data_IF_077982730306
#
_entry.id   IF_077982730306
#
_cell.length_a   1.000
_cell.length_b   1.000
_cell.length_c   1.000
_cell.angle_alpha   90.00
_cell.angle_beta   90.00
_cell.angle_gamma   90.00
#
_symmetry.space_group_name_H-M   'P 1'
#
loop_
_entity.id
_entity.type
_entity.pdbx_description
1 polymer ?
#
# COMPACT_ATOMS: atom_id res chain seq x y z
N UNK A 1 19.96 -4.01 10.67
CA UNK A 1 19.39 -3.68 11.34
C UNK A 1 18.40 -3.54 12.66
N UNK A 2 18.61 -3.37 13.58
CA UNK A 2 18.00 -3.77 14.92
C UNK A 2 16.65 -3.64 15.15
N UNK A 3 15.76 -4.65 15.19
CA UNK A 3 14.60 -4.69 15.38
C UNK A 3 13.78 -4.17 14.37
N UNK A 4 14.17 -4.43 12.85
CA UNK A 4 13.89 -4.20 11.62
C UNK A 4 12.90 -5.57 11.77
N UNK A 5 11.63 -5.17 10.93
CA UNK A 5 10.73 -6.55 10.50
C UNK A 5 10.63 -7.43 10.11
N UNK A 6 12.05 -7.08 8.89
CA UNK A 6 12.90 -7.77 8.25
C UNK A 6 13.87 -6.54 7.67
N UNK A 7 15.25 -7.28 7.30
CA UNK A 7 16.48 -6.89 6.36
C UNK A 7 16.72 -7.29 5.39
N UNK A 8 16.15 -7.81 4.06
CA UNK A 8 16.56 -8.58 3.08
C UNK A 8 17.55 -7.94 1.60
N UNK A 9 18.01 -8.69 0.95
CA UNK A 9 18.73 -8.33 -0.01
C UNK A 9 17.35 -9.51 -1.41
N UNK A 10 17.51 -8.85 -2.24
CA UNK A 10 16.74 -9.61 -3.22
C UNK A 10 18.01 -10.20 -3.88
N UNK A 11 17.58 -11.89 -4.38
CA UNK A 11 18.42 -12.37 -4.72
C UNK A 11 18.76 -12.00 -6.38
N UNK A 12 17.77 -10.88 -7.22
CA UNK A 12 17.47 -10.87 -8.56
C UNK A 12 17.10 -12.38 -9.12
N UNK A 13 16.55 -13.10 -8.46
CA UNK A 13 15.78 -14.40 -9.39
C UNK A 13 14.44 -14.67 -8.39
N UNK A 14 13.88 -13.75 -7.96
CA UNK A 14 12.42 -13.61 -7.24
C UNK A 14 12.65 -14.39 -5.81
N UNK A 15 14.11 -14.81 -5.86
CA UNK A 15 14.27 -14.71 -3.81
C UNK A 15 14.84 -13.89 -2.76
N UNK A 16 14.68 -13.83 -1.97
CA UNK A 16 15.54 -13.24 -0.70
C UNK A 16 16.80 -13.73 0.23
N UNK A 17 17.70 -13.20 0.59
CA UNK A 17 18.32 -13.88 1.37
C UNK A 17 18.65 -12.52 2.64
N UNK A 18 18.90 -13.14 3.84
CA UNK A 18 19.04 -12.19 5.04
C UNK A 18 19.94 -10.70 4.61
N UNK A 19 19.99 -9.38 4.79
CA UNK A 19 20.82 -8.66 4.78
C UNK A 19 22.18 -8.72 5.85
N UNK A 20 23.03 -9.15 5.82
CA UNK A 20 23.80 -9.33 7.04
C UNK A 20 24.91 -8.02 7.08
N UNK A 21 25.15 -7.00 5.81
CA UNK A 21 26.25 -5.92 5.54
C UNK A 21 25.64 -5.15 4.83
N UNK A 22 25.27 -3.51 5.17
CA UNK A 22 24.51 -2.51 4.57
C UNK A 22 25.91 -2.28 3.99
N UNK A 23 27.16 -2.51 3.56
CA UNK A 23 27.82 -2.31 2.60
C UNK A 23 27.99 -2.38 1.24
N UNK A 24 27.23 -3.91 1.09
CA UNK A 24 26.69 -4.64 -0.27
C UNK A 24 25.63 -3.80 -1.01
N UNK A 25 24.88 -3.24 -0.60
CA UNK A 25 24.02 -2.38 -1.28
C UNK A 25 23.74 -2.02 -2.77
N UNK A 26 23.91 -2.83 -3.98
CA UNK A 26 23.91 -2.13 -5.17
C UNK A 26 22.60 -2.38 -5.94
N UNK A 27 22.97 -2.13 -7.30
CA UNK A 27 21.64 -1.98 -8.00
C UNK A 27 21.05 -3.14 -8.45
N UNK A 28 22.03 -4.33 -8.46
CA UNK A 28 21.97 -6.24 -8.93
C UNK A 28 21.23 -6.34 -7.81
N UNK A 29 21.60 -6.54 -6.12
CA UNK A 29 21.10 -6.96 -5.59
C UNK A 29 20.37 -6.07 -4.82
N UNK A 30 19.38 -5.19 -4.95
CA UNK A 30 18.45 -4.19 -4.11
C UNK A 30 18.06 -4.94 -2.44
N UNK A 31 17.97 -3.92 -1.28
CA UNK A 31 17.83 -4.12 -0.63
C UNK A 31 16.64 -4.10 0.03
N UNK A 32 16.07 -4.41 0.75
CA UNK A 32 14.79 -4.72 0.97
C UNK A 32 14.70 -4.18 2.86
N UNK A 33 14.72 -3.13 3.16
CA UNK A 33 14.43 -2.72 4.37
C UNK A 33 12.80 -2.80 5.33
N UNK A 34 12.00 -3.24 6.00
CA UNK A 34 10.85 -3.19 6.46
C UNK A 34 10.67 -3.34 8.03
N UNK A 35 10.56 -1.74 8.36
CA UNK A 35 10.58 -1.07 9.40
C UNK A 35 9.31 -0.95 9.83
N UNK A 36 9.11 -1.43 11.56
CA UNK A 36 7.85 -0.31 12.36
C UNK A 36 9.00 0.70 13.27
N UNK A 37 8.20 1.72 12.61
CA UNK A 37 9.02 3.27 13.49
C UNK A 37 8.84 3.55 14.87
N UNK A 38 7.62 3.00 15.22
CA UNK A 38 6.76 3.16 16.30
C UNK A 38 7.85 2.30 17.32
N UNK A 39 8.38 1.61 17.25
CA UNK A 39 10.14 0.79 17.95
C UNK A 39 11.30 1.18 17.74
N UNK A 40 11.92 1.42 19.47
CA UNK A 40 13.09 2.07 19.44
C UNK A 40 14.30 2.28 19.06
N UNK A 41 14.54 1.00 18.87
CA UNK A 41 15.70 0.12 17.82
C UNK A 41 15.63 0.95 16.20
N UNK A 42 14.63 0.37 15.92
CA UNK A 42 13.76 0.99 14.47
C UNK A 42 13.75 2.53 14.38
N UNK A 43 13.49 3.32 15.17
CA UNK A 43 12.85 4.82 15.39
C UNK A 43 14.53 5.00 15.53
N UNK A 44 15.41 4.48 16.35
CA UNK A 44 16.63 5.40 16.42
C UNK A 44 17.71 4.80 15.61
N UNK A 45 17.80 3.94 14.81
CA UNK A 45 18.27 3.27 13.08
C UNK A 45 18.08 4.48 12.10
N UNK A 46 16.41 4.49 12.10
CA UNK A 46 15.98 5.63 11.16
C UNK A 46 16.49 6.81 11.21
N UNK A 47 16.51 7.47 12.64
CA UNK A 47 16.87 8.94 13.00
C UNK A 47 18.77 9.03 12.31
N UNK A 48 19.62 8.26 12.89
CA UNK A 48 20.87 8.07 12.81
C UNK A 48 21.56 7.54 11.79
N UNK A 49 20.62 6.49 10.44
CA UNK A 49 21.02 5.94 9.88
C UNK A 49 21.95 7.08 8.48
N UNK A 50 23.29 6.50 8.21
CA UNK A 50 23.67 7.05 6.97
C UNK A 50 23.36 7.13 5.27
N UNK A 51 22.79 6.26 5.38
CA UNK A 51 22.56 5.97 4.06
C UNK A 51 21.31 6.62 3.32
N UNK A 52 20.38 6.92 4.74
CA UNK A 52 19.06 7.78 4.10
C UNK A 52 19.48 9.30 4.60
N UNK A 53 19.13 10.52 3.72
CA UNK A 53 19.20 11.80 3.48
C UNK A 53 18.07 12.07 4.66
N UNK A 54 18.71 13.63 5.64
CA UNK A 54 18.19 14.00 6.66
C UNK A 54 16.51 14.06 6.53
N UNK A 55 16.18 14.55 5.70
CA UNK A 55 14.91 14.46 4.72
C UNK A 55 13.59 13.57 4.76
N UNK A 56 14.77 12.51 3.68
CA UNK A 56 13.93 11.48 4.05
C UNK A 56 13.88 10.57 5.64
N UNK A 57 15.04 10.27 6.37
CA UNK A 57 14.51 10.15 7.54
C UNK A 57 13.34 10.30 8.15
N UNK A 58 13.41 11.89 7.98
CA UNK A 58 11.89 12.76 8.79
C UNK A 58 10.70 12.24 8.56
N UNK A 59 10.73 12.40 6.99
CA UNK A 59 9.56 12.23 6.37
C UNK A 59 9.17 10.20 6.44
N UNK A 60 9.82 9.56 6.38
CA UNK A 60 9.53 7.97 6.74
C UNK A 60 9.10 7.96 8.19
N UNK A 61 9.32 8.67 8.95
CA UNK A 61 9.00 8.62 10.64
C UNK A 61 7.91 9.54 10.74
N UNK A 62 7.49 10.44 9.43
CA UNK A 62 6.27 11.29 10.05
C UNK A 62 5.33 10.94 9.93
N UNK A 63 4.31 11.79 9.78
CA UNK A 63 2.90 11.56 10.74
C UNK A 63 1.93 11.67 9.27
N UNK A 64 2.01 12.00 8.03
CA UNK A 64 1.30 12.11 6.78
C UNK A 64 0.99 11.22 6.39
N UNK A 65 -0.41 10.94 6.26
CA UNK A 65 -1.15 9.96 5.64
C UNK A 65 -1.71 10.61 4.33
N UNK A 66 -2.20 11.43 4.19
CA UNK A 66 -2.36 11.20 2.48
C UNK A 66 -1.28 10.44 1.52
N UNK A 67 -1.92 9.66 0.75
CA UNK A 67 -1.16 9.04 -0.56
C UNK A 67 -0.57 10.02 -1.39
N UNK A 68 0.79 9.96 -1.70
CA UNK A 68 1.08 10.93 -2.42
C UNK A 68 3.15 10.22 -3.05
N UNK A 69 3.81 10.81 -4.06
CA UNK A 69 4.46 10.77 -4.28
C UNK A 69 5.52 12.17 -4.58
N UNK A 70 6.53 11.79 -4.08
CA UNK A 70 7.67 13.00 -4.49
C UNK A 70 9.01 12.60 -4.34
N UNK A 71 10.03 13.60 -5.36
CA UNK A 71 11.34 13.36 -5.15
C UNK A 71 12.22 13.61 -4.40
N UNK A 72 12.91 12.96 -3.92
CA UNK A 72 14.07 13.44 -3.06
C UNK A 72 15.34 12.55 -2.48
N UNK A 73 16.02 13.89 -3.38
CA UNK A 73 17.50 13.59 -3.55
C UNK A 73 17.23 12.71 -5.12
N UNK A 74 18.00 11.24 -4.64
CA UNK A 74 18.10 10.90 -6.17
C UNK A 74 17.20 9.27 -6.34
N UNK A 75 16.22 9.71 -4.80
CA UNK A 75 14.82 8.56 -4.47
C UNK A 75 13.53 9.29 -4.62
N UNK A 76 12.59 7.97 -4.40
CA UNK A 76 11.31 8.78 -4.48
C UNK A 76 10.88 7.76 -3.34
N UNK A 77 9.86 8.87 -2.91
CA UNK A 77 9.13 8.81 -1.44
C UNK A 77 7.84 8.71 -1.59
N UNK A 78 7.16 7.34 -1.22
CA UNK A 78 5.95 7.57 -1.70
C UNK A 78 4.74 6.95 -0.63
N UNK A 79 4.25 7.81 -0.31
CA UNK A 79 2.81 7.21 0.94
C UNK A 79 1.71 6.38 0.34
N UNK A 80 1.56 5.54 1.07
CA UNK A 80 0.19 4.53 0.47
C UNK A 80 -0.72 4.51 1.69
N UNK A 81 -2.01 3.94 1.23
CA UNK A 81 -2.77 3.57 2.36
C UNK A 81 -3.19 2.49 1.97
N UNK A 82 -3.48 1.52 3.18
CA UNK A 82 -3.30 -0.03 2.97
C UNK A 82 -3.90 -0.60 3.80
N UNK A 83 -5.13 -1.75 3.43
CA UNK A 83 -5.85 -2.20 4.54
C UNK A 83 -4.98 -2.91 5.49
N UNK A 84 -5.79 -2.91 6.74
CA UNK A 84 -5.08 -3.21 8.08
C UNK A 84 -4.94 -4.87 7.94
N UNK A 85 -3.89 -5.28 8.83
CA UNK A 85 -3.50 -6.61 8.37
C UNK A 85 -3.79 -7.14 10.08
N UNK A 86 -3.84 -6.11 11.04
CA UNK A 86 -4.09 -6.30 12.30
C UNK A 86 -5.35 -7.00 13.06
N UNK A 87 -5.46 -7.95 13.59
CA UNK A 87 -6.25 -8.71 13.93
C UNK A 87 -7.15 -8.10 15.06
N UNK A 88 -6.35 -7.33 16.28
CA UNK A 88 -7.12 -6.54 17.17
C UNK A 88 -7.58 -5.44 17.02
N UNK A 89 -7.40 -4.67 15.65
CA UNK A 89 -8.10 -3.35 15.07
C UNK A 89 -9.35 -3.53 14.19
N UNK A 90 -10.14 -2.46 13.96
CA UNK A 90 -11.26 -2.32 13.45
C UNK A 90 -10.43 -2.65 12.11
N UNK A 91 -11.08 -3.62 11.06
CA UNK A 91 -10.99 -3.67 9.63
C UNK A 91 -11.22 -3.16 8.55
N UNK A 92 -11.89 -2.04 9.11
CA UNK A 92 -12.34 -0.75 8.37
C UNK A 92 -10.97 0.94 7.99
N UNK A 93 -10.11 0.05 9.08
CA UNK A 93 -9.17 1.53 9.15
C UNK A 93 -8.01 0.95 8.31
N UNK A 94 -7.50 2.25 7.22
CA UNK A 94 -6.79 1.58 6.62
C UNK A 94 -5.42 2.19 7.40
N UNK A 95 -4.25 1.35 6.69
CA UNK A 95 -2.45 1.82 7.67
C UNK A 95 -1.74 2.44 6.45
N UNK A 96 -1.26 3.63 7.09
CA UNK A 96 -0.05 3.90 6.27
C UNK A 96 0.96 3.65 6.16
N UNK A 97 1.62 3.50 5.26
CA UNK A 97 3.17 2.80 4.70
C UNK A 97 3.74 3.96 3.76
N UNK A 98 5.02 4.01 4.67
CA UNK A 98 5.98 5.12 3.43
C UNK A 98 7.12 4.19 3.75
N UNK A 99 7.32 4.53 2.15
CA UNK A 99 8.70 3.79 1.16
C UNK A 99 8.75 4.58 0.17
N UNK A 100 11.03 4.04 0.50
CA UNK A 100 11.79 5.19 0.11
C UNK A 100 12.28 4.50 -0.78
N UNK A 101 12.63 4.65 -2.02
CA UNK A 101 13.50 4.06 -3.22
C UNK A 101 13.97 4.53 -4.34
N UNK A 102 15.79 4.19 -4.71
CA UNK A 102 16.56 4.57 -5.42
C UNK A 102 17.22 3.46 -6.31
N UNK A 103 16.29 2.89 -6.42
CA UNK A 103 16.86 1.40 -7.15
C UNK A 103 17.79 0.31 -6.73
N UNK A 104 18.18 0.32 -5.23
CA UNK A 104 19.42 -0.14 -4.92
C UNK A 104 18.89 -0.32 -3.71
N UNK A 105 18.04 0.28 -3.19
CA UNK A 105 17.15 0.70 -1.75
C UNK A 105 16.04 0.56 -1.62
N UNK A 106 15.21 -0.14 -0.77
CA UNK A 106 13.60 -0.13 -0.50
C UNK A 106 13.62 0.28 1.10
N UNK A 107 13.34 1.31 1.39
CA UNK A 107 12.99 1.06 3.27
C UNK A 107 11.67 1.49 3.11
N UNK A 108 10.82 0.45 3.81
CA UNK A 108 9.15 0.61 4.14
C UNK A 108 9.25 0.88 5.52
N UNK A 109 8.36 1.77 6.15
CA UNK A 109 7.72 2.05 7.14
C UNK A 109 6.62 1.86 7.86
N UNK A 110 6.15 1.67 8.14
CA UNK A 110 4.78 1.19 9.00
C UNK A 110 4.46 1.30 10.57
N UNK A 111 3.19 1.71 11.14
CA UNK A 111 3.10 1.30 12.11
C UNK A 111 2.43 -0.05 12.53
N UNK A 112 1.22 0.20 12.12
CA UNK A 112 0.14 -1.33 11.76
C UNK A 112 0.59 -2.01 10.71
N UNK A 113 0.01 -3.68 10.90
CA UNK A 113 0.57 -4.70 9.69
C UNK A 113 -0.06 -4.20 8.78
N UNK A 114 0.89 -4.55 7.54
CA UNK A 114 0.15 -4.01 6.09
C UNK A 114 -0.14 -5.76 5.84
N UNK A 115 -1.69 -5.82 5.58
CA UNK A 115 -2.06 -6.97 4.85
C UNK A 115 -1.52 -7.79 3.52
N UNK A 116 -0.94 -6.75 2.63
CA UNK A 116 -1.01 -7.26 1.25
C UNK A 116 1.01 -6.94 1.09
N UNK A 117 1.36 -6.95 1.86
CA UNK A 117 2.80 -7.12 1.69
C UNK A 117 2.63 -9.07 2.54
N UNK A 118 2.10 -9.53 3.17
CA UNK A 118 2.14 -11.07 3.47
C UNK A 118 2.17 -11.75 1.66
N UNK A 119 1.26 -11.24 0.86
CA UNK A 119 1.65 -11.97 -0.57
C UNK A 119 2.68 -11.35 -1.13
N UNK A 120 3.42 -10.68 -0.85
CA UNK A 120 5.12 -10.35 -1.82
C UNK A 120 6.18 -10.97 -1.01
N UNK A 121 5.74 -11.54 0.48
CA UNK A 121 6.75 -11.64 1.46
C UNK A 121 6.35 -13.38 1.20
N UNK A 122 5.45 -13.93 0.92
CA UNK A 122 5.04 -15.25 0.57
C UNK A 122 5.80 -15.81 -1.07
N UNK A 123 5.32 -14.36 -1.87
CA UNK A 123 6.08 -14.94 -2.88
C UNK A 123 7.99 -15.18 -3.12
N UNK A 124 8.32 -14.13 -2.86
CA UNK A 124 9.82 -13.89 -2.15
C UNK A 124 10.46 -15.80 -1.18
N UNK A 125 9.52 -15.74 -0.60
CA UNK A 125 10.16 -16.76 0.25
C UNK A 125 10.16 -18.05 -0.94
N UNK A 126 9.07 -18.10 -1.47
CA UNK A 126 8.91 -19.14 -2.38
C UNK A 126 9.94 -19.11 -3.85
N UNK A 127 10.55 -18.02 -4.08
CA UNK A 127 11.06 -18.08 -5.00
C UNK A 127 10.60 -17.82 -6.18
N UNK A 128 9.54 -16.93 -6.00
CA UNK A 128 8.79 -16.32 -7.62
C UNK A 128 8.47 -15.18 -7.16
N UNK A 129 9.03 -14.68 -6.65
CA UNK A 129 8.65 -13.00 -6.21
C UNK A 129 9.46 -11.94 -7.26
N UNK A 130 9.51 -10.57 -6.48
CA UNK A 130 10.28 -9.45 -7.45
C UNK A 130 11.85 -9.36 -7.44
N UNK A 131 12.14 -9.53 -8.77
CA UNK A 131 13.76 -9.57 -8.96
C UNK A 131 14.57 -8.25 -8.52
N UNK A 132 13.69 -7.10 -9.38
CA UNK A 132 14.35 -5.48 -8.74
C UNK A 132 13.41 -4.61 -7.83
N UNK A 133 13.60 -3.56 -8.17
CA UNK A 133 12.87 -2.59 -7.19
C UNK A 133 11.46 -2.14 -7.94
N UNK A 134 11.75 -1.93 -9.42
CA UNK A 134 10.77 -1.79 -10.08
C UNK A 134 9.91 -3.03 -10.12
N UNK A 135 9.75 -3.84 -9.96
CA UNK A 135 8.99 -5.41 -9.91
C UNK A 135 8.49 -5.66 -8.17
N UNK A 136 9.53 -4.97 -7.17
CA UNK A 136 9.17 -4.75 -6.07
C UNK A 136 7.72 -4.03 -5.87
N UNK A 137 8.14 -2.77 -6.88
CA UNK A 137 6.94 -1.37 -6.24
C UNK A 137 5.84 -1.52 -6.89
N UNK A 138 5.67 -2.74 -8.47
CA UNK A 138 4.47 -3.24 -9.15
C UNK A 138 3.64 -4.28 -8.38
N UNK A 139 4.91 -5.03 -7.61
CA UNK A 139 3.85 -6.36 -7.27
C UNK A 139 3.17 -6.19 -5.68
N UNK A 140 3.92 -4.69 -5.64
CA UNK A 140 3.36 -4.20 -3.91
C UNK A 140 2.20 -3.66 -4.23
N UNK A 141 2.11 -2.43 -4.74
CA UNK A 141 1.12 -2.03 -5.44
C UNK A 141 -0.04 -2.46 -5.91
N UNK A 142 0.35 -4.31 -6.55
CA UNK A 142 -1.20 -4.73 -7.50
C UNK A 142 -1.99 -5.64 -6.46
N UNK A 143 -0.75 -6.04 -5.13
CA UNK A 143 -1.10 -6.47 -4.17
C UNK A 143 -2.43 -5.78 -3.19
N UNK A 144 -1.97 -4.69 -3.12
CA UNK A 144 -2.38 -2.98 -2.56
C UNK A 144 -3.60 -3.32 -3.01
N UNK A 145 -3.73 -3.14 -4.26
CA UNK A 145 -5.14 -2.63 -5.15
C UNK A 145 -6.48 -3.96 -5.18
N UNK A 146 -5.70 -5.21 -5.03
CA UNK A 146 -6.50 -6.96 -5.20
C UNK A 146 -7.22 -6.43 -3.38
N UNK A 147 -6.48 -6.26 -2.19
CA UNK A 147 -7.12 -5.74 -1.43
C UNK A 147 -7.98 -4.84 -1.23
N UNK A 148 -7.70 -3.84 -1.38
CA UNK A 148 -8.63 -2.36 -1.58
C UNK A 148 -9.96 -3.04 -2.37
N UNK A 149 -9.72 -3.72 -3.76
CA UNK A 149 -11.05 -3.95 -4.69
C UNK A 149 -12.10 -4.85 -4.11
N UNK A 150 -11.08 -6.36 -3.32
CA UNK A 150 -12.03 -6.91 -2.56
C UNK A 150 -12.64 -6.33 -1.44
N UNK A 151 -11.74 -5.65 -0.29
CA UNK A 151 -12.79 -4.67 0.44
C UNK A 151 -14.17 -3.96 -0.21
N UNK A 152 -14.02 -3.34 -1.08
CA UNK A 152 -14.90 -2.85 -1.77
C UNK A 152 -15.76 -2.71 -2.17
N UNK A 153 -15.62 -4.26 -2.70
CA UNK A 153 -16.34 -5.78 -3.39
C UNK A 153 -17.25 -5.87 -2.13
N UNK A 154 -16.68 -6.40 -0.98
CA UNK A 154 -17.30 -6.68 -0.17
C UNK A 154 -18.51 -5.99 0.66
N UNK A 155 -17.83 -4.77 0.76
CA UNK A 155 -18.74 -3.34 1.48
C UNK A 155 -20.28 -3.05 0.55
N UNK A 156 -19.70 -3.66 -1.12
CA UNK A 156 -20.96 -3.23 -2.07
C UNK A 156 -21.87 -4.58 -2.01
N UNK A 157 -21.42 -5.68 -1.40
CA UNK A 157 -22.39 -6.52 -1.80
C UNK A 157 -23.22 -6.75 -0.40
N UNK A 158 -22.69 -6.18 0.52
CA UNK A 158 -23.65 -5.92 1.90
C UNK A 158 -24.25 -5.14 1.93
N UNK A 159 -24.08 -4.08 1.26
CA UNK A 159 -25.10 -2.62 0.56
C UNK A 159 -26.33 -3.71 0.13
N UNK A 160 -25.97 -4.36 -0.84
CA UNK A 160 -26.84 -4.58 -1.84
C UNK A 160 -27.62 -6.18 -0.48
N UNK A 161 -27.45 -6.63 0.46
CA UNK A 161 -27.73 -7.79 1.02
C UNK A 161 -28.89 -7.01 1.67
N UNK A 162 -28.38 -5.72 2.40
CA UNK A 162 -29.01 -4.47 3.44
C UNK A 162 -30.43 -4.21 2.59
N UNK A 163 -30.25 -4.06 1.30
CA UNK A 163 -31.50 -3.57 0.77
C UNK A 163 -32.61 -4.20 0.18
N UNK A 164 -31.78 -5.54 -0.08
CA UNK A 164 -32.86 -6.71 -0.15
C UNK A 164 -33.58 -7.21 0.85
N UNK A 165 -33.20 -7.47 1.94
CA UNK A 165 -33.59 -7.42 3.26
C UNK A 165 -34.67 -6.35 3.43
N UNK A 166 -34.41 -4.75 3.28
CA UNK A 166 -35.38 -3.78 3.35
C UNK A 166 -36.31 -4.28 2.21
N UNK A 167 -36.84 -4.33 1.39
CA UNK A 167 -37.47 -4.97 0.63
C UNK A 167 -38.48 -6.59 1.30
N UNK A 168 -37.68 -7.24 2.06
CA UNK A 168 -38.49 -8.30 2.27
C UNK A 168 -38.88 -7.85 3.69
N UNK A 169 -39.02 -6.54 3.71
CA UNK A 169 -39.86 -6.16 5.54
C UNK A 169 -39.02 -6.65 6.65
N UNK A 170 -37.35 -6.93 6.44
CA UNK A 170 -36.52 -7.49 7.49
C UNK A 170 -35.67 -5.86 8.05
N UNK A 171 -35.79 -5.52 8.90
CA UNK A 171 -35.29 -4.44 9.79
C UNK A 171 -33.88 -4.76 9.96
N UNK A 172 -32.65 -4.19 9.47
CA UNK A 172 -31.88 -4.38 9.45
C UNK A 172 -31.13 -3.49 11.30
N UNK A 173 -29.92 -4.10 11.75
CA UNK A 173 -29.80 -3.14 12.63
C UNK A 173 -29.45 -1.59 12.53
N UNK A 174 -30.06 -0.46 13.57
CA UNK A 174 -30.28 0.69 13.26
C UNK A 174 -28.46 1.31 12.72
N UNK A 175 -28.46 1.88 12.00
CA UNK A 175 -27.66 2.52 11.30
C UNK A 175 -26.15 1.89 10.79
N UNK A 176 -26.23 1.02 10.53
CA UNK A 176 -25.89 -0.27 10.10
C UNK A 176 -25.23 0.28 8.57
N UNK A 177 -26.43 0.28 7.67
CA UNK A 177 -26.42 0.75 6.33
C UNK A 177 -25.44 1.84 6.16
N UNK A 178 -25.61 3.22 7.18
CA UNK A 178 -24.66 4.30 7.28
C UNK A 178 -23.29 4.05 7.41
N UNK A 179 -23.21 2.92 8.56
CA UNK A 179 -21.69 2.47 8.97
C UNK A 179 -21.24 2.15 7.66
N UNK A 180 -21.91 1.64 6.86
CA UNK A 180 -20.87 0.92 5.95
C UNK A 180 -20.83 2.18 4.83
N UNK A 181 -21.76 2.98 4.19
CA UNK A 181 -21.54 4.28 3.15
C UNK A 181 -20.51 5.31 3.83
N UNK A 182 -20.09 4.98 5.03
CA UNK A 182 -19.14 6.10 5.96
C UNK A 182 -17.67 4.97 5.26
N UNK A 183 -17.93 3.91 5.25
CA UNK A 183 -16.60 3.23 5.32
C UNK A 183 -15.93 3.21 3.80
N UNK A 184 -17.18 3.12 2.51
CA UNK A 184 -16.83 3.42 1.48
C UNK A 184 -16.85 4.75 1.06
N UNK A 185 -17.29 5.96 1.54
CA UNK A 185 -16.45 6.98 1.22
C UNK A 185 -14.95 7.49 2.23
N UNK A 186 -14.47 6.93 3.37
CA UNK A 186 -13.20 6.84 3.86
C UNK A 186 -12.33 6.26 2.92
N UNK A 187 -12.89 4.98 1.99
CA UNK A 187 -11.83 4.39 0.81
C UNK A 187 -11.72 5.30 -0.36
N UNK A 188 -13.20 5.93 -0.39
CA UNK A 188 -12.79 7.16 -1.64
C UNK A 188 -11.97 7.79 -1.74
N UNK A 189 -12.21 8.84 0.14
CA UNK A 189 -10.90 9.65 0.03
C UNK A 189 -9.83 9.69 0.05
N UNK A 190 -9.33 8.10 0.58
CA UNK A 190 -7.61 7.67 -0.10
C UNK A 190 -7.36 6.77 -1.12
N UNK A 191 -8.18 6.65 -1.55
CA UNK A 191 -7.92 5.55 -2.93
C UNK A 191 -7.61 6.46 -4.42
N UNK A 192 -8.70 7.62 -4.26
CA UNK A 192 -8.74 8.30 -5.31
C UNK A 192 -7.14 8.97 -5.63
N UNK A 193 -6.75 9.64 -4.40
CA UNK A 193 -5.23 10.14 -4.09
C UNK A 193 -4.58 9.00 -4.60
N UNK A 194 -4.34 7.92 -4.25
CA UNK A 194 -3.83 6.97 -4.32
C UNK A 194 -3.59 6.37 -5.65
N UNK A 195 -4.94 5.91 -6.44
CA UNK A 195 -4.73 6.05 -8.03
C UNK A 195 -4.09 7.01 -8.55
N UNK A 196 -4.19 8.93 -8.31
CA UNK A 196 -3.18 9.51 -8.78
C UNK A 196 -1.89 9.06 -8.86
N UNK A 197 -1.24 8.72 -7.37
CA UNK A 197 0.02 8.38 -7.23
C UNK A 197 0.23 6.55 -8.62
N UNK A 198 -0.10 6.26 -8.37
CA UNK A 198 -0.04 4.85 -9.38
C UNK A 198 -0.07 5.49 -10.56
N UNK A 199 -0.54 6.44 -11.09
CA UNK A 199 -0.59 7.13 -12.57
C UNK A 199 0.52 7.72 -12.95
N UNK A 200 1.04 8.21 -11.48
CA UNK A 200 2.16 9.07 -11.91
C UNK A 200 3.80 8.69 -11.89
N UNK A 201 3.35 7.37 -11.01
CA UNK A 201 4.76 6.24 -11.13
C UNK A 201 4.90 6.00 -12.40
N UNK A 202 3.57 5.46 -12.88
CA UNK A 202 3.61 4.81 -14.24
C UNK A 202 3.99 5.81 -15.52
N UNK A 203 3.87 7.03 -15.30
CA UNK A 203 4.09 8.38 -16.61
C UNK A 203 5.98 9.19 -15.61
N UNK A 204 6.34 8.75 -15.07
CA UNK A 204 7.54 9.02 -14.60
C UNK A 204 8.60 7.90 -15.33
N UNK A 205 9.76 8.76 -15.76
CA UNK A 205 10.52 7.57 -16.00
C UNK A 205 11.72 7.75 -14.99
N UNK A 206 11.68 6.86 -14.22
CA UNK A 206 12.36 6.39 -13.40
C UNK A 206 13.53 5.56 -13.73
N UNK A 207 14.62 5.64 -13.28
CA UNK A 207 15.71 4.82 -14.06
C UNK A 207 16.01 3.41 -13.66
N UNK A 208 14.91 3.11 -12.07
CA UNK A 208 14.99 1.76 -12.22
C UNK A 208 13.70 0.88 -12.33
N UNK A 209 12.97 1.96 -13.18
CA UNK A 209 11.21 0.75 -13.19
C UNK A 209 11.47 1.01 -15.29
N UNK A 210 11.36 -0.19 -15.32
CA UNK A 210 10.87 -0.78 -16.99
C UNK A 210 9.84 0.06 -17.96
N UNK A 211 9.95 0.14 -19.21
CA UNK A 211 8.66 0.28 -19.72
C UNK A 211 7.04 -0.68 -19.32
N UNK A 212 7.46 -2.24 -18.86
CA UNK A 212 6.81 -2.99 -19.03
C UNK A 212 6.43 -2.75 -17.80
N UNK A 213 7.00 -2.75 -16.52
CA UNK A 213 6.86 -2.23 -15.39
C UNK A 213 6.25 -1.08 -15.43
N UNK A 214 6.20 0.27 -15.78
CA UNK A 214 5.07 1.49 -16.16
C UNK A 214 4.30 1.18 -16.70
N UNK A 215 3.74 0.30 -17.50
CA UNK A 215 2.79 -0.26 -18.18
C UNK A 215 1.57 -1.47 -17.19
N UNK A 216 2.19 -1.81 -15.96
CA UNK A 216 1.49 -2.60 -15.11
C UNK A 216 1.31 -1.84 -14.35
N UNK A 217 1.91 -0.93 -14.05
CA UNK A 217 1.29 0.27 -13.18
C UNK A 217 0.49 1.00 -13.43
N UNK A 218 0.25 1.60 -14.26
CA UNK A 218 -0.81 2.18 -15.63
C UNK A 218 -2.45 1.22 -15.38
N UNK A 219 -1.99 -0.13 -15.61
CA UNK A 219 -2.80 -1.12 -15.17
C UNK A 219 -3.68 -1.17 -13.98
N UNK A 220 -2.52 -1.18 -12.80
CA UNK A 220 -2.97 -1.11 -11.50
C UNK A 220 -3.85 -0.11 -11.32
N UNK A 221 -3.67 1.73 -11.69
CA UNK A 221 -4.40 2.50 -11.48
C UNK A 221 -5.52 2.70 -12.16
N UNK A 222 -5.53 2.12 -13.64
CA UNK A 222 -6.84 2.12 -13.77
C UNK A 222 -8.12 0.98 -13.02
N UNK A 223 -7.35 0.09 -12.89
CA UNK A 223 -8.21 -0.95 -11.67
C UNK A 223 -8.71 -0.19 -10.63
N UNK A 224 -7.78 0.44 -10.07
CA UNK A 224 -8.13 0.82 -8.71
C UNK A 224 -9.58 2.25 -9.51
N UNK A 225 -9.27 2.52 -10.39
CA UNK A 225 -10.15 3.23 -11.08
C UNK A 225 -11.61 3.39 -10.62
N UNK A 226 -11.70 1.76 -11.50
CA UNK A 226 -12.93 1.20 -11.63
C UNK A 226 -13.18 0.97 -10.45
N UNK A 227 -12.51 0.85 -9.03
CA UNK A 227 -13.76 0.30 -8.09
C UNK A 227 -13.51 1.81 -7.40
N UNK A 228 -12.84 2.58 -7.49
CA UNK A 228 -13.77 4.33 -7.35
C UNK A 228 -14.97 4.77 -8.11
N UNK A 229 -14.91 4.02 -9.06
CA UNK A 229 -16.06 4.23 -9.95
C UNK A 229 -17.40 3.00 -9.44
N UNK A 230 -17.22 1.94 -8.52
CA UNK A 230 -17.95 0.99 -7.94
C UNK A 230 -18.45 1.65 -6.91
N UNK A 231 -17.91 2.29 -6.02
CA UNK A 231 -18.16 3.31 -5.06
C UNK A 231 -19.01 4.45 -4.63
N UNK A 232 -18.54 5.30 -6.56
CA UNK A 232 -19.41 6.22 -6.65
C UNK A 232 -21.11 5.44 -6.55
N UNK A 233 -21.12 4.40 -7.88
CA UNK A 233 -22.12 3.89 -7.77
C UNK A 233 -22.50 3.25 -6.80
N UNK A 234 -22.28 2.99 -5.55
CA UNK A 234 -23.04 2.56 -4.47
C UNK A 234 -23.39 3.61 -3.44
N UNK A 235 -22.86 4.49 -3.57
CA UNK A 235 -23.30 5.87 -2.77
C UNK A 235 -24.29 6.66 -3.30
N UNK A 236 -24.26 6.52 -4.71
CA UNK A 236 -25.41 7.85 -5.54
C UNK A 236 -27.01 7.44 -5.51
N UNK A 237 -26.76 5.77 -5.75
CA UNK A 237 -28.82 5.81 -6.16
C UNK A 237 -29.30 5.79 -4.93
N UNK A 238 -28.69 5.75 -3.58
CA UNK A 238 -29.83 5.98 -2.22
C UNK A 238 -30.08 7.29 -1.74
N UNK A 239 -29.46 7.91 -2.43
CA UNK A 239 -29.93 10.14 -2.57
C UNK A 239 -31.48 10.24 -3.33
N UNK A 240 -31.34 8.98 -4.30
CA UNK A 240 -32.40 9.39 -5.18
C UNK A 240 -34.17 8.02 -4.74
N UNK A 241 -33.70 7.01 -3.91
CA UNK A 241 -34.72 6.20 -3.00
C UNK A 241 -35.66 6.80 -1.69
N UNK A 242 -34.83 8.13 -1.53
CA UNK A 242 -35.66 8.95 -0.31
C UNK A 242 -36.06 10.08 -0.40
N UNK A 243 -36.52 10.21 -1.88
CA UNK A 243 -37.08 11.48 -2.29
C UNK A 243 -38.80 11.04 -2.96
#
# INVERSE_FOLDING_TARGET
>A
VPDAVFAWMLDGRGGVKPLENTDVIDEAHPCWLHLNYVHHDSAQWLATTPLLPNNVRDALAGESTRPRVSRLGEGTLITLRCINGSTDERPDQLVAMRVYMDGRLIVSTRQRKVLALDDVVSDLEEGTGPTDCGGWLVDVCDALTDHSSEFIEQLHDKIIDLEDNLRDQQIPPRGFLALLRKQLIVMRRYMAPQRDVYARLASERLPWMSDDQRRRMQDIADRLGRGLDEIDASIAPVSYTHL
#
